data_IF_798605035803
#
_entry.id   IF_798605035803
#
_cell.length_a   1.000
_cell.length_b   1.000
_cell.length_c   1.000
_cell.angle_alpha   90.00
_cell.angle_beta   90.00
_cell.angle_gamma   90.00
#
_symmetry.space_group_name_H-M   'P 1'
#
loop_
_entity.id
_entity.type
_entity.pdbx_description
1 polymer ?
#
# COMPACT_ATOMS: atom_id res chain seq x y z
N UNK A 1 12.74 -1.40 23.07
CA UNK A 1 11.17 -1.73 22.59
C UNK A 1 10.61 -1.72 21.10
N UNK A 2 10.58 -2.69 20.01
CA UNK A 2 9.91 -2.61 18.91
C UNK A 2 8.55 -1.61 18.86
N UNK A 3 8.51 -0.30 18.32
CA UNK A 3 7.27 0.26 18.08
C UNK A 3 6.51 -0.61 16.69
N UNK A 4 5.08 -0.79 16.95
CA UNK A 4 4.52 -1.71 16.01
C UNK A 4 3.12 -0.27 15.47
N UNK A 5 2.72 -0.52 14.46
CA UNK A 5 1.86 0.68 13.27
C UNK A 5 1.02 -0.41 12.49
N UNK A 6 0.01 0.03 12.95
CA UNK A 6 -1.38 -0.63 11.40
C UNK A 6 -1.18 0.50 10.44
N UNK A 7 -0.80 -0.09 9.66
CA UNK A 7 -0.74 0.65 8.02
C UNK A 7 -1.88 0.09 7.09
N UNK A 8 -2.70 1.10 7.25
CA UNK A 8 -3.42 1.21 6.06
C UNK A 8 -3.16 1.88 4.76
N UNK A 9 -3.25 1.37 3.72
CA UNK A 9 -3.67 2.80 2.20
C UNK A 9 -4.77 1.52 1.86
N UNK A 10 -5.33 2.59 1.26
CA UNK A 10 -6.48 2.48 0.33
C UNK A 10 -6.56 3.29 -0.95
N UNK A 11 -6.45 3.32 -2.24
CA UNK A 11 -6.69 4.14 -3.49
C UNK A 11 -7.47 3.29 -4.49
N UNK A 12 -7.79 3.78 -6.05
CA UNK A 12 -7.93 3.27 -7.04
C UNK A 12 -6.33 3.84 -7.68
N UNK A 13 -6.00 2.87 -8.64
CA UNK A 13 -5.43 3.13 -9.65
C UNK A 13 -5.69 3.36 -10.78
N UNK A 14 -5.60 4.25 -11.89
CA UNK A 14 -6.18 4.10 -13.23
C UNK A 14 -6.47 2.80 -13.85
N UNK A 15 -7.37 2.57 -15.29
CA UNK A 15 -7.63 2.00 -15.80
C UNK A 15 -6.07 1.52 -16.60
N UNK A 16 -5.33 2.21 -16.83
CA UNK A 16 -4.30 2.35 -18.08
C UNK A 16 -2.96 2.10 -17.47
N UNK A 17 -3.11 1.71 -15.67
CA UNK A 17 -1.90 1.89 -14.96
C UNK A 17 -1.13 0.49 -15.49
N UNK A 18 0.04 0.68 -16.30
CA UNK A 18 1.64 -0.30 -16.47
C UNK A 18 1.17 -1.56 -15.72
N UNK A 19 1.19 -2.76 -16.63
CA UNK A 19 1.62 -4.02 -16.27
C UNK A 19 2.40 -3.78 -15.39
N UNK A 20 3.47 -3.67 -15.50
CA UNK A 20 4.85 -3.63 -14.62
C UNK A 20 4.58 -3.28 -13.30
N UNK A 21 3.69 -2.07 -13.09
CA UNK A 21 3.49 -1.50 -11.97
C UNK A 21 2.63 -2.77 -11.41
N UNK A 22 1.58 -3.30 -12.20
CA UNK A 22 0.44 -3.96 -11.49
C UNK A 22 1.49 -5.53 -11.08
N UNK A 23 1.79 -5.82 -12.28
CA UNK A 23 2.75 -6.91 -11.52
C UNK A 23 3.65 -6.91 -9.84
N UNK A 24 4.40 -5.70 -10.27
CA UNK A 24 5.33 -5.24 -8.80
C UNK A 24 3.93 -5.30 -7.46
N UNK A 25 2.75 -4.98 -7.61
CA UNK A 25 1.73 -4.99 -6.46
C UNK A 25 1.12 -6.32 -6.38
N UNK A 26 1.06 -6.56 -7.20
CA UNK A 26 0.55 -8.48 -6.85
C UNK A 26 1.04 -9.42 -6.14
N UNK A 27 3.39 -9.02 -6.13
CA UNK A 27 3.70 -9.94 -5.80
C UNK A 27 4.16 -9.16 -4.09
N UNK A 28 3.83 -8.14 -3.74
CA UNK A 28 4.27 -7.08 -3.09
C UNK A 28 2.86 -7.37 -1.96
N UNK A 29 1.61 -7.39 -2.48
CA UNK A 29 0.35 -7.69 -1.90
C UNK A 29 0.49 -9.81 -1.52
N UNK A 30 1.48 -10.22 -1.75
CA UNK A 30 1.59 -11.88 -1.95
C UNK A 30 0.19 -12.43 -3.05
N UNK A 31 0.09 -11.78 -3.43
CA UNK A 31 -0.64 -12.68 -4.64
C UNK A 31 0.00 -13.31 -6.22
N UNK A 32 1.26 -12.87 -5.91
CA UNK A 32 2.05 -13.94 -6.38
C UNK A 32 3.59 -14.18 -5.57
N UNK A 33 4.04 -15.31 -5.42
CA UNK A 33 5.18 -15.84 -5.15
C UNK A 33 6.20 -14.99 -5.46
N UNK A 34 7.05 -15.10 -6.42
CA UNK A 34 8.07 -14.88 -7.71
C UNK A 34 8.23 -13.14 -8.02
N UNK A 35 9.02 -12.53 -7.56
CA UNK A 35 9.22 -11.40 -7.56
C UNK A 35 10.12 -11.06 -9.27
N UNK A 36 9.00 -10.09 -9.28
CA UNK A 36 8.91 -9.56 -10.97
C UNK A 36 10.65 -9.51 -11.21
N UNK A 37 10.75 -9.67 -12.83
CA UNK A 37 12.33 -10.14 -12.96
C UNK A 37 13.14 -8.12 -13.45
N UNK A 38 11.55 -7.57 -13.48
CA UNK A 38 12.22 -6.21 -13.92
C UNK A 38 11.86 -5.22 -12.31
N UNK A 39 11.42 -5.64 -11.41
CA UNK A 39 11.30 -4.81 -9.92
C UNK A 39 13.30 -5.28 -9.32
N UNK A 40 13.77 -3.74 -9.46
CA UNK A 40 15.03 -4.08 -8.62
C UNK A 40 15.09 -4.53 -6.88
N UNK A 41 16.29 -5.45 -6.54
CA UNK A 41 16.46 -6.21 -5.66
C UNK A 41 16.77 -5.20 -4.67
N UNK A 42 17.36 -4.35 -4.47
CA UNK A 42 18.07 -2.78 -3.53
C UNK A 42 16.30 -2.25 -2.99
N UNK A 43 16.04 -2.02 -4.06
CA UNK A 43 14.86 -0.79 -4.14
C UNK A 43 13.38 -1.93 -3.23
N UNK A 44 13.22 -3.20 -3.91
CA UNK A 44 12.51 -4.01 -3.64
C UNK A 44 12.37 -5.36 -2.64
N UNK A 45 13.22 -5.26 -1.46
CA UNK A 45 14.27 -6.48 -1.17
C UNK A 45 12.72 -8.25 -0.27
N UNK A 46 11.40 -7.29 -0.02
CA UNK A 46 10.98 -8.47 0.02
C UNK A 46 9.29 -7.85 0.23
N UNK A 47 8.11 -8.87 0.21
CA UNK A 47 6.93 -8.30 -0.18
C UNK A 47 6.08 -7.67 0.99
N UNK A 48 6.45 -5.93 0.80
CA UNK A 48 6.10 -5.38 1.62
C UNK A 48 4.62 -5.26 2.43
N UNK A 49 3.44 -5.48 1.13
CA UNK A 49 2.32 -5.63 1.53
C UNK A 49 2.14 -6.85 1.80
N UNK A 50 2.10 -7.52 2.06
CA UNK A 50 1.78 -9.30 2.37
C UNK A 50 1.40 -9.38 3.38
N UNK A 51 -0.02 -9.88 4.07
CA UNK A 51 -0.58 -9.98 5.18
C UNK A 51 -0.06 -11.24 5.89
N UNK A 52 0.75 -11.09 7.03
CA UNK A 52 1.24 -11.74 8.31
C UNK A 52 0.17 -12.70 8.18
N UNK A 53 -0.18 -14.26 8.47
CA UNK A 53 -1.22 -14.78 8.93
C UNK A 53 -1.04 -15.26 10.35
N UNK A 54 0.36 -14.98 10.84
CA UNK A 54 0.47 -14.96 12.50
C UNK A 54 0.17 -13.51 13.13
N UNK A 55 -0.38 -12.51 12.14
CA UNK A 55 -0.67 -11.06 12.79
C UNK A 55 -1.03 -10.88 13.93
N UNK A 56 -0.67 -10.35 14.92
CA UNK A 56 -1.53 -9.94 16.44
C UNK A 56 -2.58 -8.56 16.22
N UNK A 57 -2.38 -8.27 15.05
CA UNK A 57 -3.22 -7.64 14.44
C UNK A 57 -4.66 -7.38 14.66
N UNK A 58 -6.08 -6.86 15.42
CA UNK A 58 -7.64 -7.71 15.48
C UNK A 58 -8.15 -7.23 14.39
N UNK A 59 -8.77 -8.77 13.77
CA UNK A 59 -9.46 -8.99 12.27
C UNK A 59 -8.53 -9.02 11.54
N UNK A 60 -6.71 -9.52 11.76
CA UNK A 60 -5.95 -10.01 10.87
C UNK A 60 -5.05 -9.08 9.98
N UNK A 61 -4.69 -8.91 9.19
CA UNK A 61 -4.45 -8.09 7.92
C UNK A 61 -5.07 -8.79 6.97
N UNK A 62 -5.14 -7.76 6.00
CA UNK A 62 -5.27 -7.95 4.77
C UNK A 62 -4.49 -7.09 3.44
N UNK A 63 -4.37 -7.44 2.20
CA UNK A 63 -3.80 -7.31 1.04
C UNK A 63 -5.02 -7.45 -0.12
N UNK A 64 -5.49 -6.84 -0.75
CA UNK A 64 -5.75 -7.01 -2.14
C UNK A 64 -6.18 -5.77 -3.10
N UNK A 65 -5.61 -6.75 -4.19
CA UNK A 65 -5.32 -5.74 -5.66
C UNK A 65 -6.66 -6.45 -6.93
N UNK A 66 -7.92 -5.41 -6.88
CA UNK A 66 -8.83 -5.79 -7.68
C UNK A 66 -9.47 -4.97 -8.69
N UNK A 67 -9.44 -5.29 -10.02
CA UNK A 67 -10.17 -4.61 -11.03
C UNK A 67 -11.46 -4.40 -10.91
N UNK A 68 -12.13 -3.49 -10.95
CA UNK A 68 -13.54 -3.28 -10.76
C UNK A 68 -14.28 -1.85 -11.75
N UNK A 69 -15.33 -2.46 -11.58
CA UNK A 69 -16.48 -1.73 -12.56
C UNK A 69 -16.98 -0.29 -11.55
N UNK A 70 -16.74 1.23 -11.17
CA UNK A 70 -16.75 1.74 -10.75
C UNK A 70 -18.09 2.72 -11.44
N UNK A 71 -19.37 2.12 -11.71
CA UNK A 71 -20.64 2.82 -12.31
C UNK A 71 -20.54 4.25 -13.33
N UNK A 72 -19.38 3.67 -14.28
CA UNK A 72 -19.23 4.70 -15.50
C UNK A 72 -17.34 4.50 -15.56
N UNK A 73 -16.50 4.18 -14.55
CA UNK A 73 -15.19 3.77 -15.07
C UNK A 73 -14.83 2.39 -14.96
N UNK A 74 -13.44 2.05 -14.97
CA UNK A 74 -12.70 1.17 -14.49
C UNK A 74 -11.47 0.94 -13.87
N UNK A 75 -11.24 0.29 -12.90
CA UNK A 75 -10.16 1.03 -12.11
C UNK A 75 -9.63 -0.21 -11.16
N UNK A 76 -8.68 -0.12 -10.91
CA UNK A 76 -7.89 -1.17 -9.64
C UNK A 76 -7.81 -0.81 -8.51
N UNK A 77 -8.87 -1.08 -7.40
CA UNK A 77 -8.84 -1.28 -6.25
C UNK A 77 -7.79 -1.84 -5.61
N UNK A 78 -6.75 -1.47 -4.74
CA UNK A 78 -5.91 -1.30 -3.79
C UNK A 78 -6.42 -0.96 -2.58
N UNK A 79 -6.20 -2.09 -1.73
CA UNK A 79 -6.37 -2.04 -0.32
C UNK A 79 -5.61 -2.80 0.51
N UNK A 80 -4.89 -2.30 1.18
CA UNK A 80 -3.63 -3.11 2.79
C UNK A 80 -4.26 -2.39 4.13
N UNK A 81 -4.26 -3.67 4.77
CA UNK A 81 -4.04 -3.24 6.35
C UNK A 81 -3.63 -4.35 6.64
N UNK A 82 -2.21 -3.66 7.29
CA UNK A 82 -0.67 -4.72 7.58
C UNK A 82 -0.59 -4.57 9.07
N UNK A 83 0.16 -4.71 10.13
CA UNK A 83 0.97 -4.45 11.22
C UNK A 83 2.68 -4.51 11.14
N UNK A 84 3.15 -3.40 10.97
CA UNK A 84 4.48 -2.99 10.34
C UNK A 84 5.32 -2.83 11.43
N UNK A 85 6.64 -3.29 12.00
CA UNK A 85 7.74 -2.49 12.63
C UNK A 85 8.16 -1.07 12.23
N UNK A 86 7.82 -0.51 13.19
CA UNK A 86 9.01 0.96 12.72
C UNK A 86 10.34 1.03 11.85
N UNK A 87 11.10 0.00 11.68
CA UNK A 87 12.06 -0.26 11.14
C UNK A 87 11.31 -0.67 9.53
N UNK A 88 10.22 -0.94 9.36
CA UNK A 88 9.58 -1.14 8.35
C UNK A 88 8.15 -0.01 7.34
N UNK A 89 8.83 1.24 8.44
CA UNK A 89 7.87 2.18 7.64
C UNK A 89 8.71 2.87 6.84
N UNK A 90 9.97 2.74 7.24
CA UNK A 90 11.17 3.59 6.05
C UNK A 90 10.65 3.25 4.94
N UNK A 91 10.48 1.53 4.82
CA UNK A 91 10.10 1.14 3.27
C UNK A 91 8.87 1.37 2.76
N UNK A 92 7.88 2.58 3.33
CA UNK A 92 6.45 2.82 2.83
C UNK A 92 6.48 3.77 1.50
N UNK A 93 7.87 4.50 1.99
CA UNK A 93 7.68 5.33 0.22
C UNK A 93 8.15 4.94 -0.84
N UNK A 94 8.81 3.84 -0.73
CA UNK A 94 9.25 3.25 -1.79
C UNK A 94 8.09 2.61 -2.40
N UNK A 95 6.46 1.89 -1.59
CA UNK A 95 5.47 1.40 -2.03
C UNK A 95 4.77 3.25 -2.43
N UNK A 96 4.93 3.83 -1.59
CA UNK A 96 3.51 5.04 -2.32
C UNK A 96 4.34 5.79 -3.27
N UNK A 97 5.31 5.94 -3.35
CA UNK A 97 6.48 6.46 -4.83
C UNK A 97 5.81 5.49 -5.97
N UNK A 98 5.50 4.13 -6.17
CA UNK A 98 5.42 3.09 -6.76
C UNK A 98 3.82 3.24 -6.97
N UNK A 99 2.83 3.98 -6.36
CA UNK A 99 1.32 3.89 -6.29
C UNK A 99 0.98 5.69 -6.98
N UNK A 100 1.71 6.23 -6.28
CA UNK A 100 1.14 7.78 -6.67
C UNK A 100 0.92 8.17 -7.98
N UNK A 101 1.77 8.12 -8.38
CA UNK A 101 1.81 8.18 -9.96
C UNK A 101 0.68 8.14 -11.04
N UNK A 102 -0.23 6.55 -10.39
CA UNK A 102 -1.34 5.66 -11.21
C UNK A 102 -2.22 5.87 -10.10
N UNK A 103 -2.52 6.89 -8.85
CA UNK A 103 -3.62 7.17 -8.44
C UNK A 103 -4.63 8.06 -9.46
N UNK A 104 -6.06 7.93 -9.36
CA UNK A 104 -6.94 7.70 -10.58
C UNK A 104 -7.45 9.31 -10.08
N UNK A 105 -7.67 9.27 -8.37
CA UNK A 105 -8.44 11.02 -7.82
C UNK A 105 -7.10 10.88 -6.49
N UNK A 106 -7.26 12.18 -6.44
CA UNK A 106 -6.36 12.73 -5.26
C UNK A 106 -7.26 12.91 -4.27
N UNK A 107 -6.73 12.38 -3.02
CA UNK A 107 -7.42 12.23 -1.51
C UNK A 107 -6.94 11.57 -1.00
N UNK A 108 -7.72 11.17 0.16
CA UNK A 108 -7.26 9.89 0.87
C UNK A 108 -6.31 8.49 0.46
N UNK A 109 -5.31 8.47 0.61
CA UNK A 109 -4.39 7.37 0.81
C UNK A 109 -4.35 5.89 1.77
N UNK A 110 -4.80 6.48 3.20
CA UNK A 110 -4.93 5.93 4.09
C UNK A 110 -4.64 6.35 5.52
N UNK A 111 -3.78 5.63 6.14
CA UNK A 111 -3.33 6.07 7.66
C UNK A 111 -1.90 5.22 8.15
N UNK A 112 -1.26 5.65 8.81
CA UNK A 112 -0.07 4.95 10.32
C UNK A 112 -1.27 5.16 11.30
N UNK A 113 -0.71 4.38 12.04
CA UNK A 113 -1.55 4.55 13.36
C UNK A 113 -0.59 3.52 14.30
N UNK A 114 0.49 4.11 15.35
CA UNK A 114 1.05 3.09 16.42
C UNK A 114 -0.26 2.31 17.36
N UNK A 115 0.08 1.10 17.77
CA UNK A 115 -0.80 -0.05 18.08
C UNK A 115 -1.47 0.69 19.29
N UNK A 116 -1.00 1.33 20.31
CA UNK A 116 -1.37 1.90 21.78
C UNK A 116 -2.04 3.14 21.35
N UNK A 117 -1.65 4.18 20.22
CA UNK A 117 -1.56 5.18 20.05
C UNK A 117 -3.25 5.25 19.90
N UNK A 118 -3.93 6.69 19.67
CA UNK A 118 -5.30 6.97 19.48
C UNK A 118 -5.10 7.88 18.20
N UNK A 119 -3.88 8.43 18.00
CA UNK A 119 -3.53 9.34 16.91
C UNK A 119 -3.07 8.94 15.47
N UNK A 120 -4.01 9.06 14.56
CA UNK A 120 -3.36 8.39 13.54
C UNK A 120 -3.09 9.61 12.67
N UNK A 121 -1.64 9.27 11.53
CA UNK A 121 -1.04 9.97 10.48
C UNK A 121 -1.47 10.11 9.16
N UNK A 122 -2.30 10.53 8.62
CA UNK A 122 -3.16 10.35 7.57
C UNK A 122 -2.32 10.23 6.12
N UNK A 123 -2.47 9.77 5.28
CA UNK A 123 -1.72 9.71 3.84
C UNK A 123 -2.46 10.30 2.68
N UNK A 124 -1.74 11.12 2.01
CA UNK A 124 -2.95 12.15 1.31
C UNK A 124 -1.79 11.77 -0.19
N UNK A 125 -2.90 11.09 -1.55
CA UNK A 125 -1.82 11.06 -2.99
C UNK A 125 -2.59 12.16 -3.43
N UNK A 126 -1.92 13.13 -3.98
CA UNK A 126 -1.97 14.32 -4.85
C UNK A 126 -1.22 14.68 -5.89
N UNK A 127 -1.81 14.73 -6.97
CA UNK A 127 -1.34 15.02 -8.51
C UNK A 127 -0.15 14.25 -8.85
N UNK A 128 -0.36 13.11 -8.13
CA UNK A 128 0.74 11.91 -8.71
C UNK A 128 2.13 11.71 -7.48
N UNK A 129 1.99 12.78 -6.42
CA UNK A 129 2.89 12.82 -5.58
C UNK A 129 1.84 11.97 -4.26
N UNK A 130 2.43 11.96 -2.68
CA UNK A 130 1.92 11.68 -1.58
C UNK A 130 2.80 12.54 -0.35
N UNK A 131 1.96 12.59 0.33
CA UNK A 131 2.50 13.03 1.47
C UNK A 131 0.99 12.94 3.38
N UNK A 132 2.18 13.28 3.82
CA UNK A 132 0.63 13.56 4.96
C UNK A 132 0.12 14.57 4.75
N UNK A 133 -1.52 14.51 5.55
CA UNK A 133 -2.62 15.36 5.28
C UNK A 133 -1.94 16.53 6.40
N UNK A 134 -1.81 17.65 5.87
CA UNK A 134 -1.47 19.35 6.20
C UNK A 134 -2.34 19.76 6.15
N UNK A 135 -3.11 19.64 7.67
CA UNK A 135 -4.18 20.42 7.93
C UNK A 135 -3.96 22.38 7.53
#
# INVERSE_FOLDING_TARGET
MSLYYEVVLTCFLRDGTPEPVLEALRWHTGAVEDRPPHLDEDEHPYRLLAPDPDSRLPGGESASLRYQSLGGRNAWGLFVRNLWMDDDIGELTTVLDLLAPHVEDSGYGGYLREEYDTKMSVLIFRDGTHGPETG
#
